data_IF_296334957906
#
_entry.id   IF_296334957906
#
_cell.length_a   1.000
_cell.length_b   1.000
_cell.length_c   1.000
_cell.angle_alpha   90.00
_cell.angle_beta   90.00
_cell.angle_gamma   90.00
#
_symmetry.space_group_name_H-M   'P 1'
#
loop_
_entity.id
_entity.type
_entity.pdbx_description
1 polymer ?
#
# COMPACT_ATOMS: atom_id res chain seq x y z
N UNK A 1 -15.20 -30.35 -32.94
CA UNK A 1 -14.78 -30.70 -31.68
C UNK A 1 -15.12 -29.30 -31.23
N UNK A 2 -16.26 -30.03 -30.14
CA UNK A 2 -17.18 -28.72 -29.44
C UNK A 2 -16.61 -27.65 -28.76
N UNK A 3 -17.23 -26.42 -28.88
CA UNK A 3 -18.22 -26.08 -28.17
C UNK A 3 -18.35 -25.39 -26.90
N UNK A 4 -18.10 -23.96 -26.64
CA UNK A 4 -18.77 -23.19 -25.98
C UNK A 4 -19.01 -23.25 -24.13
N UNK A 5 -18.09 -22.17 -24.13
CA UNK A 5 -18.91 -21.30 -23.16
C UNK A 5 -19.56 -21.61 -21.84
N UNK A 6 -19.10 -21.67 -20.57
CA UNK A 6 -19.70 -21.59 -19.12
C UNK A 6 -20.06 -20.61 -18.45
N UNK A 7 -20.48 -19.58 -17.95
CA UNK A 7 -20.60 -18.93 -16.24
C UNK A 7 -22.54 -18.28 -16.24
N UNK A 8 -22.61 -18.26 -15.54
CA UNK A 8 -23.07 -18.65 -14.31
C UNK A 8 -24.47 -19.27 -13.68
N UNK A 9 -24.36 -20.07 -12.68
CA UNK A 9 -25.79 -20.86 -12.50
C UNK A 9 -26.19 -20.31 -10.85
N UNK A 10 -27.62 -19.59 -10.81
CA UNK A 10 -27.95 -19.46 -9.89
C UNK A 10 -27.93 -19.18 -7.94
N UNK A 11 -28.23 -17.92 -7.90
CA UNK A 11 -29.84 -17.84 -7.09
C UNK A 11 -30.58 -18.55 -6.03
N UNK A 12 -30.65 -18.56 -5.42
CA UNK A 12 -31.53 -18.45 -4.33
C UNK A 12 -32.45 -19.60 -3.32
N UNK A 13 -32.87 -20.32 -2.50
CA UNK A 13 -33.87 -20.37 -1.57
C UNK A 13 -33.99 -19.89 -0.50
N UNK A 14 -35.20 -20.02 -0.12
CA UNK A 14 -35.84 -19.15 0.90
C UNK A 14 -37.07 -20.07 1.33
N UNK A 15 -37.22 -20.08 2.86
CA UNK A 15 -38.51 -20.23 3.53
C UNK A 15 -38.46 -22.32 4.32
N UNK A 16 -39.42 -22.12 5.11
CA UNK A 16 -39.31 -21.81 6.59
C UNK A 16 -39.67 -22.63 7.79
N UNK A 17 -39.62 -22.46 9.18
CA UNK A 17 -40.67 -23.44 10.00
C UNK A 17 -40.88 -22.79 10.91
N UNK A 18 -42.53 -22.34 10.73
CA UNK A 18 -43.11 -22.05 12.33
C UNK A 18 -42.76 -22.80 13.40
N UNK A 19 -43.22 -22.08 15.20
CA UNK A 19 -43.58 -22.59 15.82
C UNK A 19 -43.48 -21.62 17.39
N UNK A 20 -44.02 -21.64 17.86
CA UNK A 20 -45.07 -21.09 19.33
C UNK A 20 -44.94 -19.76 20.05
N UNK A 21 -45.38 -19.54 20.68
CA UNK A 21 -45.94 -18.33 21.51
C UNK A 21 -45.73 -18.52 23.03
N UNK A 22 -45.06 -17.61 23.53
CA UNK A 22 -44.75 -17.65 24.72
C UNK A 22 -44.81 -15.51 25.20
N UNK A 23 -45.84 -14.91 25.91
CA UNK A 23 -46.15 -13.83 26.40
C UNK A 23 -45.35 -14.29 28.05
N UNK A 24 -44.23 -12.95 28.46
CA UNK A 24 -44.11 -13.33 29.12
C UNK A 24 -43.66 -11.51 29.54
N UNK A 25 -43.95 -10.93 31.05
CA UNK A 25 -43.86 -9.32 31.13
C UNK A 25 -42.62 -8.98 31.47
N UNK A 26 -42.49 -7.43 31.09
CA UNK A 26 -41.53 -6.37 31.16
C UNK A 26 -40.89 -6.65 32.87
N UNK A 27 -39.45 -6.36 32.33
CA UNK A 27 -38.01 -5.51 33.28
C UNK A 27 -37.41 -4.99 32.14
N UNK A 28 -37.01 -3.40 32.70
CA UNK A 28 -36.05 -2.74 32.00
C UNK A 28 -34.60 -3.05 32.62
N UNK A 29 -33.90 -3.66 31.95
CA UNK A 29 -32.64 -4.89 32.54
C UNK A 29 -31.72 -3.42 31.69
N UNK A 30 -30.97 -2.94 32.65
CA UNK A 30 -29.72 -2.07 32.16
C UNK A 30 -28.59 -2.78 31.81
N UNK A 31 -28.72 -3.01 30.64
CA UNK A 31 -27.28 -3.65 30.23
C UNK A 31 -26.57 -2.35 29.86
N UNK A 32 -25.44 -2.29 30.94
CA UNK A 32 -24.44 -2.02 30.73
C UNK A 32 -24.32 -2.92 29.53
N UNK A 33 -23.32 -1.60 28.53
CA UNK A 33 -23.12 -1.68 27.08
C UNK A 33 -21.74 -1.71 27.62
N UNK A 34 -20.90 -3.37 27.68
CA UNK A 34 -19.26 -3.21 27.73
C UNK A 34 -18.72 -2.76 26.93
N UNK A 35 -18.34 -1.14 26.27
CA UNK A 35 -17.44 -0.86 25.46
C UNK A 35 -16.88 -1.76 24.61
N UNK A 36 -16.97 -2.19 23.77
CA UNK A 36 -16.30 -3.24 23.18
C UNK A 36 -14.79 -2.67 22.97
N UNK A 37 -13.62 -2.99 22.89
CA UNK A 37 -12.65 -2.66 22.84
C UNK A 37 -12.15 -1.80 21.77
N UNK A 38 -12.01 -0.41 21.70
CA UNK A 38 -11.80 0.63 20.77
C UNK A 38 -10.78 -0.05 19.84
N UNK A 39 -11.08 -0.04 18.35
CA UNK A 39 -10.81 -0.47 17.28
C UNK A 39 -9.08 -0.22 17.61
N UNK A 40 -8.42 -0.77 17.63
CA UNK A 40 -6.85 -0.85 18.05
C UNK A 40 -6.22 0.47 16.96
N UNK A 41 -5.88 1.60 17.22
CA UNK A 41 -5.43 2.87 16.11
C UNK A 41 -4.13 2.06 15.18
N UNK A 42 -5.01 2.02 14.06
CA UNK A 42 -3.68 0.85 12.51
C UNK A 42 -2.83 1.46 12.96
N UNK A 43 -1.55 0.57 13.37
CA UNK A 43 0.01 1.12 13.51
C UNK A 43 0.16 1.71 12.05
N UNK A 44 0.78 3.47 12.66
CA UNK A 44 1.64 4.17 11.27
C UNK A 44 3.21 3.79 11.71
N UNK A 45 3.34 3.69 10.01
CA UNK A 45 4.82 3.34 10.14
C UNK A 45 5.37 4.15 9.79
N UNK A 46 6.37 5.00 10.43
CA UNK A 46 7.06 6.54 9.44
C UNK A 46 8.50 6.06 8.64
N UNK A 47 8.67 6.09 7.96
CA UNK A 47 10.86 6.13 7.62
C UNK A 47 11.08 7.10 6.27
N UNK A 48 12.25 7.00 6.32
CA UNK A 48 13.09 8.15 5.83
C UNK A 48 13.77 6.84 4.78
N UNK A 49 13.90 7.76 3.93
CA UNK A 49 14.98 6.92 2.81
C UNK A 49 15.59 8.20 2.02
N UNK A 50 16.89 7.98 0.89
CA UNK A 50 17.60 8.96 0.06
C UNK A 50 17.08 9.88 -0.98
N UNK A 51 16.25 9.14 -1.63
CA UNK A 51 15.34 9.73 -2.49
C UNK A 51 13.76 9.12 -2.86
N UNK A 52 12.88 9.76 -3.20
CA UNK A 52 12.04 9.25 -4.19
C UNK A 52 11.74 9.31 -5.33
N UNK A 53 11.29 8.78 -6.31
CA UNK A 53 11.07 8.75 -7.69
C UNK A 53 9.55 8.17 -8.04
N UNK A 54 8.75 9.41 -8.54
CA UNK A 54 7.61 8.94 -9.58
C UNK A 54 7.70 8.70 -10.63
N UNK A 55 7.89 7.22 -11.29
CA UNK A 55 8.21 7.29 -12.58
C UNK A 55 6.83 6.90 -13.39
N UNK A 56 6.65 7.42 -14.39
CA UNK A 56 5.72 7.04 -15.62
C UNK A 56 5.95 6.46 -16.35
N UNK A 57 5.66 5.24 -16.62
CA UNK A 57 5.64 4.15 -17.77
C UNK A 57 5.38 4.46 -18.83
N UNK A 58 5.92 4.09 -19.71
CA UNK A 58 4.81 4.06 -21.12
C UNK A 58 5.62 2.50 -22.14
N UNK A 59 4.42 2.54 -23.07
CA UNK A 59 5.05 1.33 -23.74
C UNK A 59 5.78 2.29 -25.28
N UNK A 60 6.14 1.42 -26.09
CA UNK A 60 6.71 1.33 -27.26
C UNK A 60 6.25 2.37 -28.54
N UNK A 61 4.65 2.22 -28.31
CA UNK A 61 3.49 3.45 -28.60
C UNK A 61 3.58 4.68 -28.18
N UNK A 62 4.56 4.93 -26.93
CA UNK A 62 4.08 6.17 -26.22
C UNK A 62 2.92 6.24 -25.64
N UNK A 63 1.96 4.80 -25.26
CA UNK A 63 0.71 4.71 -24.40
C UNK A 63 1.38 5.08 -22.60
N UNK A 64 0.49 5.41 -22.17
CA UNK A 64 0.73 5.70 -20.37
C UNK A 64 0.11 4.00 -19.90
N UNK A 65 1.20 3.50 -19.37
CA UNK A 65 0.65 1.94 -18.73
C UNK A 65 0.79 2.21 -17.29
N UNK A 66 1.47 2.57 -16.94
CA UNK A 66 0.86 2.79 -14.69
C UNK A 66 2.12 3.87 -14.52
N UNK A 67 1.82 4.16 -13.31
CA UNK A 67 2.60 5.12 -12.44
C UNK A 67 3.16 4.19 -11.00
N UNK A 68 4.48 4.02 -10.73
CA UNK A 68 4.86 3.84 -9.81
C UNK A 68 5.53 4.70 -8.80
N UNK A 69 5.55 4.88 -7.43
CA UNK A 69 6.69 5.53 -6.83
C UNK A 69 7.83 4.40 -6.54
N UNK A 70 8.76 4.76 -6.57
CA UNK A 70 10.71 4.21 -6.30
C UNK A 70 10.99 4.69 -4.91
N UNK A 71 11.35 4.18 -4.20
CA UNK A 71 12.10 4.22 -2.78
C UNK A 71 13.68 3.98 -3.00
N UNK A 72 14.68 4.97 -2.99
CA UNK A 72 16.06 4.67 -2.81
C UNK A 72 16.80 4.26 -1.57
N UNK A 73 18.09 4.03 -1.67
CA UNK A 73 18.68 4.37 -0.68
C UNK A 73 19.79 4.52 -1.38
N UNK A 74 20.85 5.25 -1.12
CA UNK A 74 22.60 5.40 -1.52
C UNK A 74 23.79 4.54 -0.55
N UNK A 75 23.98 3.25 -1.80
CA UNK A 75 24.78 2.45 -1.11
C UNK A 75 26.15 3.40 -1.11
N UNK A 76 27.41 3.18 0.04
CA UNK A 76 28.35 3.83 -0.01
C UNK A 76 29.15 2.79 -1.08
N UNK A 77 28.71 1.65 -0.84
CA UNK A 77 29.90 0.51 -0.78
C UNK A 77 29.89 0.55 -2.54
N UNK A 78 28.87 0.32 -3.21
CA UNK A 78 28.42 0.59 -4.42
C UNK A 78 28.25 1.74 -5.20
N UNK A 79 28.61 2.81 -4.69
CA UNK A 79 28.79 4.50 -4.62
C UNK A 79 27.25 4.56 -5.92
N UNK A 80 26.05 3.95 -5.59
CA UNK A 80 24.67 4.42 -6.49
C UNK A 80 23.61 4.22 -5.42
N UNK A 81 22.36 4.62 -5.80
CA UNK A 81 21.47 4.46 -5.45
C UNK A 81 21.03 2.79 -5.49
N UNK A 82 20.09 2.22 -4.67
CA UNK A 82 19.46 1.16 -4.84
C UNK A 82 18.12 1.04 -4.14
N UNK A 83 17.12 0.41 -5.82
CA UNK A 83 15.68 0.31 -4.95
C UNK A 83 15.77 -0.67 -3.92
N UNK A 84 14.73 0.32 -2.50
CA UNK A 84 14.59 -0.65 -1.65
C UNK A 84 13.58 -1.09 -1.33
N UNK A 85 12.23 -0.22 -2.21
CA UNK A 85 10.95 -0.96 -2.25
C UNK A 85 10.27 -0.02 -2.85
N UNK A 86 9.23 -0.32 -3.88
CA UNK A 86 8.42 0.36 -4.67
C UNK A 86 7.16 -0.10 -4.50
N UNK A 87 5.71 0.83 -5.05
CA UNK A 87 4.77 0.47 -5.24
C UNK A 87 3.99 1.51 -6.46
N UNK A 88 3.05 0.75 -6.62
CA UNK A 88 2.21 1.14 -8.16
C UNK A 88 1.11 2.12 -7.48
N UNK A 89 0.79 3.09 -8.05
CA UNK A 89 -0.18 3.73 -8.05
C UNK A 89 -1.38 3.73 -7.87
N UNK A 90 -1.90 2.96 -9.04
CA UNK A 90 -3.28 2.46 -9.17
C UNK A 90 -4.48 3.07 -8.67
N UNK A 91 -4.46 4.49 -9.46
CA UNK A 91 -5.36 5.77 -9.09
C UNK A 91 -5.47 5.82 -7.58
N UNK A 92 -4.88 5.01 -6.67
CA UNK A 92 -4.81 6.01 -5.07
C UNK A 92 -4.37 7.26 -5.34
N UNK A 93 -4.53 8.23 -6.23
CA UNK A 93 -4.11 9.55 -5.74
C UNK A 93 -3.47 10.26 -4.37
N UNK A 94 -3.68 9.36 -3.20
CA UNK A 94 -2.86 9.24 -1.85
C UNK A 94 -1.67 8.62 -2.43
N UNK A 95 -1.32 8.04 -2.95
CA UNK A 95 0.19 7.38 -3.02
C UNK A 95 0.96 8.26 -3.72
N UNK A 96 0.23 9.22 -4.18
CA UNK A 96 1.36 10.24 -5.18
C UNK A 96 2.31 10.93 -3.90
N UNK A 97 3.77 10.90 -4.96
CA UNK A 97 4.40 12.13 -3.78
C UNK A 97 3.90 13.62 -3.14
N UNK A 98 3.75 13.96 -1.98
CA UNK A 98 3.33 15.47 -2.15
C UNK A 98 4.36 16.15 -0.89
N UNK A 99 4.69 17.10 -1.42
CA UNK A 99 5.44 18.25 -0.67
C UNK A 99 5.04 18.38 0.78
N UNK A 100 5.75 18.29 2.08
CA UNK A 100 5.04 18.61 3.05
C UNK A 100 5.14 20.49 3.24
N UNK A 101 4.28 20.97 3.63
CA UNK A 101 3.61 22.20 3.89
C UNK A 101 5.12 22.81 4.79
N UNK A 102 5.87 24.01 4.54
CA UNK A 102 6.73 24.32 5.02
C UNK A 102 7.77 23.92 5.15
N UNK A 103 7.98 22.92 4.25
CA UNK A 103 9.55 21.90 3.94
C UNK A 103 10.27 21.51 2.43
N UNK A 104 10.92 21.39 2.41
CA UNK A 104 11.58 20.71 0.54
C UNK A 104 11.49 19.10 0.62
N UNK A 105 10.73 18.62 1.90
CA UNK A 105 10.67 17.12 2.41
C UNK A 105 9.06 16.75 1.30
N UNK A 106 9.06 15.68 0.57
CA UNK A 106 8.88 15.39 0.10
C UNK A 106 8.04 13.49 0.62
N UNK A 107 6.68 13.41 1.00
CA UNK A 107 6.09 12.77 1.38
C UNK A 107 5.45 11.85 0.64
N UNK A 108 5.19 10.43 0.69
CA UNK A 108 4.42 9.22 0.23
C UNK A 108 3.84 8.37 1.20
N UNK A 109 2.18 8.55 0.92
CA UNK A 109 1.71 7.78 2.26
C UNK A 109 0.80 6.62 1.36
N UNK A 110 0.71 5.38 1.89
CA UNK A 110 -0.30 4.15 1.56
C UNK A 110 -0.54 3.27 2.81
N UNK A 111 -1.48 2.34 2.81
CA UNK A 111 -1.98 1.85 3.47
C UNK A 111 -1.53 0.28 3.17
N UNK A 112 -0.66 -0.29 3.55
CA UNK A 112 0.25 -1.66 3.52
C UNK A 112 -0.84 -2.91 3.69
N UNK A 113 -1.62 -3.46 2.74
CA UNK A 113 -2.66 -4.16 2.89
C UNK A 113 -2.13 -5.68 3.60
N UNK A 114 -0.73 -5.57 3.14
CA UNK A 114 -0.31 -7.49 3.78
C UNK A 114 0.00 -7.49 4.97
N UNK A 115 0.80 -6.02 5.26
CA UNK A 115 1.43 -6.05 6.71
C UNK A 115 0.48 -5.29 7.65
N UNK A 116 -1.06 -4.93 6.80
CA UNK A 116 -1.90 -4.09 7.81
C UNK A 116 -1.86 -3.05 8.28
N UNK A 117 -0.61 -2.32 8.21
CA UNK A 117 0.17 -0.90 8.87
C UNK A 117 -0.37 0.49 7.81
N UNK A 118 -0.35 1.30 8.04
CA UNK A 118 -0.19 2.51 7.34
C UNK A 118 1.03 3.39 7.08
N UNK A 119 1.85 3.19 5.97
CA UNK A 119 2.89 3.71 6.10
C UNK A 119 3.11 4.96 5.30
N UNK A 120 4.34 6.00 6.16
CA UNK A 120 4.80 6.81 5.68
C UNK A 120 5.90 6.84 5.21
N UNK A 121 6.64 7.36 3.75
CA UNK A 121 7.66 7.56 3.64
C UNK A 121 8.63 8.81 3.18
N UNK A 122 9.19 9.71 3.91
CA UNK A 122 9.51 10.85 3.62
C UNK A 122 11.29 10.67 2.90
N UNK A 123 11.63 11.65 1.59
CA UNK A 123 12.75 12.16 1.79
C UNK A 123 13.09 13.61 0.99
N UNK A 124 14.31 14.02 1.29
CA UNK A 124 14.54 15.29 0.80
C UNK A 124 14.75 15.63 -0.90
N UNK A 125 15.42 14.43 -1.34
CA UNK A 125 15.35 14.03 -2.85
C UNK A 125 13.82 13.77 -3.26
N UNK A 126 13.17 14.36 -4.25
CA UNK A 126 12.60 13.83 -5.36
C UNK A 126 13.09 13.89 -6.65
N UNK A 127 12.65 12.84 -7.52
CA UNK A 127 12.66 12.99 -8.61
C UNK A 127 11.14 12.67 -9.96
N UNK A 128 10.87 12.73 -10.82
CA UNK A 128 10.08 12.64 -11.51
C UNK A 128 10.23 12.00 -12.83
N UNK A 129 10.04 10.76 -13.73
CA UNK A 129 10.57 10.62 -14.68
C UNK A 129 9.21 9.74 -15.85
N UNK A 130 9.57 10.09 -16.97
CA UNK A 130 9.30 9.70 -17.64
C UNK A 130 10.06 8.37 -18.61
N UNK A 131 9.74 7.21 -19.04
CA UNK A 131 10.16 6.45 -19.23
C UNK A 131 9.70 5.21 -19.87
N UNK A 132 9.97 4.64 -21.01
CA UNK A 132 9.94 3.21 -21.64
C UNK A 132 10.49 1.89 -20.81
N UNK A 133 11.39 2.07 -19.99
CA UNK A 133 12.17 1.17 -19.06
C UNK A 133 11.95 1.52 -17.80
N UNK A 134 11.48 0.09 -16.74
CA UNK A 134 11.10 0.33 -15.61
C UNK A 134 12.38 0.31 -14.65
N UNK A 135 12.72 1.87 -14.15
CA UNK A 135 13.49 1.60 -13.35
C UNK A 135 13.82 0.64 -11.72
N UNK A 136 12.48 0.16 -11.49
CA UNK A 136 12.83 -1.25 -10.91
C UNK A 136 13.16 -2.23 -11.29
N UNK A 137 12.55 -2.75 -12.54
CA UNK A 137 13.31 -4.00 -13.20
C UNK A 137 14.84 -3.97 -13.50
N UNK A 138 15.06 -2.81 -13.96
CA UNK A 138 16.81 -2.55 -14.07
C UNK A 138 17.60 -2.01 -12.68
N UNK A 139 17.12 -2.16 -11.54
CA UNK A 139 17.62 -2.15 -10.49
C UNK A 139 17.41 -3.27 -9.96
N UNK A 140 16.30 -4.69 -10.19
CA UNK A 140 16.22 -6.05 -9.74
C UNK A 140 17.81 -6.40 -10.55
N UNK A 141 18.82 -5.99 -11.71
CA UNK A 141 19.78 -7.16 -12.56
C UNK A 141 21.09 -6.59 -10.90
N UNK A 142 20.53 -5.60 -10.34
CA UNK A 142 21.82 -5.69 -9.28
C UNK A 142 21.54 -5.86 -8.04
N UNK A 143 20.33 -6.15 -7.18
CA UNK A 143 20.02 -6.54 -5.81
C UNK A 143 18.45 -7.18 -5.96
N UNK A 144 18.42 -7.84 -5.99
CA UNK A 144 17.21 -8.90 -6.15
C UNK A 144 15.91 -8.61 -4.77
N UNK A 145 14.78 -8.51 -5.35
CA UNK A 145 14.00 -7.66 -4.18
C UNK A 145 14.07 -9.16 -2.48
N UNK A 146 14.31 -9.92 -2.79
CA UNK A 146 14.28 -10.36 -1.31
C UNK A 146 15.82 -10.14 -0.59
N UNK A 147 16.67 -9.54 -1.15
CA UNK A 147 17.86 -9.38 -0.80
C UNK A 147 17.95 -7.67 -0.44
N UNK A 148 17.04 -7.03 -0.31
CA UNK A 148 16.36 -5.49 -0.28
C UNK A 148 16.33 -5.83 1.09
N UNK A 149 17.15 -4.65 2.06
CA UNK A 149 16.42 -3.99 3.11
C UNK A 149 15.04 -3.48 3.01
N UNK A 150 14.11 -4.21 2.95
CA UNK A 150 12.56 -3.58 2.85
C UNK A 150 12.68 -2.19 4.04
N UNK A 151 11.38 -1.85 3.91
CA UNK A 151 10.70 -0.71 4.80
C UNK A 151 10.22 -1.83 5.85
N UNK A 152 11.23 -2.52 6.44
CA UNK A 152 10.76 -3.28 7.61
C UNK A 152 11.58 -3.24 8.56
N UNK A 153 13.00 -2.90 8.24
CA UNK A 153 14.35 -3.31 8.92
C UNK A 153 15.40 -1.78 8.95
N UNK A 154 14.30 -0.78 8.88
CA UNK A 154 15.76 0.65 9.07
C UNK A 154 15.68 0.81 10.72
N UNK A 155 16.39 0.63 11.64
CA UNK A 155 16.22 1.22 13.12
C UNK A 155 15.99 3.11 12.49
N UNK A 156 15.42 3.98 13.10
CA UNK A 156 15.13 5.24 13.09
C UNK A 156 17.16 5.75 12.91
N UNK A 157 17.25 6.10 12.00
CA UNK A 157 18.41 6.67 11.64
C UNK A 157 18.27 8.02 12.66
N UNK A 158 19.06 7.95 13.28
CA UNK A 158 19.65 9.09 14.63
C UNK A 158 20.36 9.62 13.88
N UNK A 159 20.43 11.23 13.33
CA UNK A 159 21.20 12.09 12.06
C UNK A 159 22.62 11.83 12.47
N UNK A 160 23.51 11.60 11.83
CA UNK A 160 25.18 11.88 11.51
C UNK A 160 25.13 13.19 11.12
#
# INVERSE_FOLDING_TARGET
MASDLLTPLMRGMFLPTLGLLFLDVLAPDSSLQAAGPAPRAAEEVKQRVDLIELNHYYDCQGKHQFDQVIFYEWSPDFRRFHVIAWSLVEGDLKRLPRQLPGSEVTSVTWFDRDAKVHREVQAKLYRETWSQSDPERINKRWIEEKDRLCLIRLPDRTMR
#
